data_IF_878670939920
#
_entry.id   IF_878670939920
#
_cell.length_a   1.000
_cell.length_b   1.000
_cell.length_c   1.000
_cell.angle_alpha   90.00
_cell.angle_beta   90.00
_cell.angle_gamma   90.00
#
_symmetry.space_group_name_H-M   'P 1'
#
loop_
_entity.id
_entity.type
_entity.pdbx_description
1 polymer ?
#
# COMPACT_ATOMS: atom_id res chain seq x y z
N UNK A 1 -4.40 -13.14 -0.74
CA UNK A 1 -4.87 -11.09 -1.00
C UNK A 1 -3.83 -11.05 -2.58
N UNK A 2 -2.90 -11.66 -3.12
CA UNK A 2 -2.62 -11.02 -4.35
C UNK A 2 -3.31 -11.72 -5.62
N UNK A 3 -4.13 -13.21 -5.65
CA UNK A 3 -4.57 -13.63 -6.51
C UNK A 3 -6.28 -12.82 -6.64
N UNK A 4 -6.80 -12.67 -5.86
CA UNK A 4 -8.10 -12.25 -5.75
C UNK A 4 -7.84 -10.21 -6.05
N UNK A 5 -6.21 -9.73 -5.58
CA UNK A 5 -6.30 -8.52 -5.88
C UNK A 5 -6.15 -7.76 -7.26
N UNK A 6 -5.24 -8.72 -7.98
CA UNK A 6 -5.50 -8.73 -9.50
C UNK A 6 -6.75 -9.18 -9.78
N UNK A 7 -7.87 -9.31 -9.67
CA UNK A 7 -9.45 -9.50 -9.97
C UNK A 7 -10.03 -8.18 -9.84
N UNK A 8 -9.85 -7.49 -9.06
CA UNK A 8 -10.09 -6.11 -8.84
C UNK A 8 -9.75 -4.75 -9.11
N UNK A 9 -7.84 -4.91 -8.98
CA UNK A 9 -7.63 -3.56 -9.41
C UNK A 9 -6.59 -4.18 -10.43
N UNK A 10 -5.89 -3.01 -10.80
CA UNK A 10 -4.58 -3.69 -12.19
C UNK A 10 -3.11 -4.48 -11.41
N UNK A 11 -2.85 -5.60 -12.06
CA UNK A 11 -1.95 -6.28 -11.12
C UNK A 11 -0.20 -5.66 -11.60
N UNK A 12 0.36 -5.17 -9.93
CA UNK A 12 1.25 -4.86 -10.17
C UNK A 12 2.69 -4.89 -10.82
N UNK A 13 2.83 -6.34 -10.80
CA UNK A 13 3.84 -7.05 -11.24
C UNK A 13 3.69 -7.01 -12.96
N UNK A 14 2.41 -7.10 -13.66
CA UNK A 14 2.57 -6.75 -14.95
C UNK A 14 2.44 -5.32 -15.77
N UNK A 15 2.47 -3.95 -14.71
CA UNK A 15 3.16 -2.86 -14.90
C UNK A 15 4.70 -2.79 -14.81
N UNK A 16 5.18 -3.20 -13.95
CA UNK A 16 7.06 -3.33 -14.10
C UNK A 16 7.54 -3.98 -15.37
N UNK A 17 6.81 -4.61 -16.01
CA UNK A 17 7.64 -5.51 -17.00
C UNK A 17 6.73 -4.67 -18.54
N UNK A 18 5.88 -3.72 -18.30
CA UNK A 18 5.35 -2.74 -19.26
C UNK A 18 6.43 -1.74 -19.84
N UNK A 19 7.10 -1.47 -18.43
CA UNK A 19 8.27 -0.28 -18.63
C UNK A 19 9.59 -0.72 -19.38
N UNK A 20 9.87 -2.16 -18.86
CA UNK A 20 11.13 -2.34 -19.46
C UNK A 20 11.74 -3.13 -21.13
N UNK A 21 10.24 -3.06 -21.65
CA UNK A 21 10.43 -3.65 -23.17
C UNK A 21 10.09 -2.34 -24.22
N UNK A 22 10.93 -0.68 -23.79
CA UNK A 22 11.42 -0.14 -24.49
C UNK A 22 10.89 0.27 -25.94
N UNK A 23 9.62 0.48 -26.15
CA UNK A 23 9.01 0.90 -26.92
C UNK A 23 8.02 1.61 -26.75
N UNK A 24 7.67 3.26 -26.59
CA UNK A 24 6.97 4.13 -26.47
C UNK A 24 5.66 4.00 -27.74
N UNK A 25 5.14 2.86 -27.34
CA UNK A 25 3.80 2.92 -28.34
C UNK A 25 2.76 4.19 -27.84
N UNK A 26 2.15 5.09 -28.73
CA UNK A 26 1.50 6.28 -28.24
C UNK A 26 0.43 5.85 -27.32
N UNK A 27 -0.43 4.60 -26.99
CA UNK A 27 -1.30 4.42 -25.99
C UNK A 27 -0.40 4.32 -24.57
N UNK A 28 1.26 4.74 -24.27
CA UNK A 28 1.30 4.73 -23.47
C UNK A 28 1.37 6.48 -22.35
N UNK A 29 1.22 7.03 -22.89
CA UNK A 29 0.66 7.91 -22.25
C UNK A 29 -0.65 8.20 -21.16
N UNK A 30 -1.33 7.22 -20.79
CA UNK A 30 -2.45 7.38 -20.78
C UNK A 30 -2.35 6.12 -19.53
N UNK A 31 -1.67 5.24 -19.58
CA UNK A 31 -1.19 4.11 -18.44
C UNK A 31 0.06 4.69 -17.60
N UNK A 32 -0.47 5.98 -16.75
CA UNK A 32 0.38 5.88 -15.63
C UNK A 32 -0.11 5.29 -14.60
N UNK A 33 1.24 4.39 -13.44
CA UNK A 33 0.70 3.62 -12.95
C UNK A 33 -0.03 4.13 -11.49
N UNK A 34 -1.12 3.73 -12.23
CA UNK A 34 -2.24 4.08 -11.00
C UNK A 34 -2.45 3.59 -9.29
N UNK A 35 -1.34 3.20 -9.22
CA UNK A 35 -1.20 3.52 -7.26
C UNK A 35 0.03 4.08 -7.10
N UNK A 36 0.80 5.36 -8.27
CA UNK A 36 1.65 6.01 -7.88
C UNK A 36 1.49 6.98 -6.69
N UNK A 37 0.24 7.17 -6.90
CA UNK A 37 -0.20 8.67 -5.78
C UNK A 37 -0.01 7.95 -4.03
N UNK A 38 -0.66 7.11 -4.06
CA UNK A 38 -0.92 6.04 -2.84
C UNK A 38 0.73 5.78 -2.69
N UNK A 39 1.79 5.06 -3.30
CA UNK A 39 3.17 4.85 -3.21
C UNK A 39 4.30 6.12 -2.62
N UNK A 40 3.43 7.38 -3.45
CA UNK A 40 3.91 8.47 -3.57
C UNK A 40 3.84 9.28 -2.13
N UNK A 41 2.48 9.06 -1.62
CA UNK A 41 2.08 9.50 0.30
C UNK A 41 2.85 8.44 0.95
N UNK A 42 2.91 7.59 0.84
CA UNK A 42 4.20 6.96 2.16
C UNK A 42 5.52 7.22 1.28
N UNK A 43 5.93 7.27 0.49
CA UNK A 43 7.48 8.07 0.39
C UNK A 43 7.96 9.02 1.04
N UNK A 44 6.52 9.73 1.24
CA UNK A 44 6.94 10.93 1.85
C UNK A 44 7.02 10.80 3.44
N UNK A 45 7.06 9.97 4.10
CA UNK A 45 6.88 9.59 5.33
C UNK A 45 5.67 9.46 5.80
N UNK A 46 4.80 9.44 5.35
CA UNK A 46 3.67 9.07 5.69
C UNK A 46 3.47 7.78 6.18
N UNK A 47 2.19 7.65 7.28
CA UNK A 47 1.74 6.57 7.47
C UNK A 47 0.67 5.69 8.43
N UNK A 48 -0.45 4.77 8.26
CA UNK A 48 -1.48 4.82 8.23
C UNK A 48 -1.59 3.74 9.22
N UNK A 49 -2.37 4.29 10.52
CA UNK A 49 -2.63 3.05 11.26
C UNK A 49 -3.88 2.84 11.45
N UNK A 50 -4.59 1.51 11.55
CA UNK A 50 -5.52 0.82 11.04
C UNK A 50 -6.16 -0.04 12.54
N UNK A 51 -6.17 0.85 13.97
CA UNK A 51 -6.81 -0.24 14.71
C UNK A 51 -7.87 -1.23 14.72
N UNK A 52 -7.56 -2.26 15.40
CA UNK A 52 -8.81 -3.00 15.09
C UNK A 52 -10.39 -2.69 15.68
N UNK A 53 -10.53 -1.83 16.92
CA UNK A 53 -11.24 -1.24 17.95
C UNK A 53 -11.95 -0.31 17.42
N UNK A 54 -11.43 0.41 15.83
CA UNK A 54 -11.91 2.03 15.99
C UNK A 54 -13.40 1.87 15.29
N UNK A 55 -14.00 2.43 15.09
CA UNK A 55 -15.63 2.60 13.79
C UNK A 55 -15.02 2.62 12.67
N UNK A 56 -16.23 2.50 12.13
CA UNK A 56 -16.20 2.43 9.98
C UNK A 56 -15.77 3.86 9.90
N UNK A 57 -16.43 4.23 10.52
CA UNK A 57 -16.33 6.01 10.69
C UNK A 57 -15.12 6.96 10.56
N UNK A 58 -14.75 6.31 11.48
CA UNK A 58 -12.93 6.55 12.02
C UNK A 58 -11.68 5.75 11.15
N UNK A 59 -12.34 4.42 10.60
CA UNK A 59 -11.79 3.84 9.73
C UNK A 59 -11.50 4.68 8.05
N UNK A 60 -12.74 4.84 7.84
CA UNK A 60 -13.27 5.90 7.04
C UNK A 60 -11.90 7.24 6.80
N UNK A 61 -12.16 7.73 7.80
CA UNK A 61 -11.62 9.30 8.11
C UNK A 61 -10.33 9.02 8.04
N UNK A 62 -9.72 7.40 8.40
CA UNK A 62 -8.13 7.17 8.62
C UNK A 62 -7.73 7.40 6.84
N UNK A 63 -8.10 5.71 6.18
CA UNK A 63 -8.10 5.59 5.15
C UNK A 63 -8.77 7.13 4.06
N UNK A 64 -9.23 7.70 3.97
CA UNK A 64 -9.56 9.40 3.21
C UNK A 64 -7.89 10.54 2.89
N UNK A 65 -6.91 9.99 4.52
CA UNK A 65 -5.93 10.54 4.51
C UNK A 65 -5.00 9.63 3.62
N UNK A 66 -4.94 8.54 3.17
CA UNK A 66 -3.98 8.31 1.61
C UNK A 66 -4.14 8.60 0.24
N UNK A 67 -3.17 9.81 -0.36
CA UNK A 67 -3.38 10.70 -1.36
C UNK A 67 -4.04 9.19 -2.18
N UNK A 68 -4.76 10.04 -3.35
CA UNK A 68 -4.90 8.88 -4.51
C UNK A 68 -5.95 7.85 -4.35
N UNK A 69 -5.94 7.52 -2.90
CA UNK A 69 -6.41 5.49 -2.56
C UNK A 69 -8.00 5.78 -2.83
N UNK A 70 -8.86 7.04 -2.29
CA UNK A 70 -10.24 7.13 -2.70
C UNK A 70 -10.45 7.50 -4.54
N UNK A 71 -9.45 8.04 -4.89
CA UNK A 71 -9.78 8.18 -6.42
C UNK A 71 -9.64 7.12 -6.80
N UNK A 72 -8.66 6.02 -7.02
CA UNK A 72 -8.23 4.58 -7.58
C UNK A 72 -9.50 3.77 -7.32
N UNK A 73 -10.31 3.82 -5.88
CA UNK A 73 -11.56 3.03 -5.78
C UNK A 73 -12.58 3.52 -6.24
N UNK A 74 -12.97 4.93 -6.71
CA UNK A 74 -13.84 5.19 -8.01
C UNK A 74 -13.52 5.17 -9.05
N UNK A 75 -12.31 5.47 -9.79
CA UNK A 75 -12.06 4.49 -10.71
C UNK A 75 -12.23 3.80 -11.36
N UNK A 76 -12.37 2.39 -10.48
CA UNK A 76 -12.34 1.34 -10.50
C UNK A 76 -13.97 0.69 -9.96
N UNK A 77 -14.83 1.77 -8.93
CA UNK A 77 -16.35 0.90 -8.53
C UNK A 77 -16.48 2.35 -8.34
N UNK A 78 -17.05 3.29 -9.79
CA UNK A 78 -17.82 4.35 -9.53
C UNK A 78 -18.99 4.13 -8.74
N UNK A 79 -19.72 3.25 -8.68
CA UNK A 79 -21.03 3.31 -8.35
C UNK A 79 -21.09 2.34 -6.16
N UNK A 80 -19.76 1.96 -6.04
CA UNK A 80 -19.53 1.65 -4.54
C UNK A 80 -20.09 2.68 -3.55
N UNK A 81 -21.19 2.42 -2.52
CA UNK A 81 -21.42 3.35 -1.58
C UNK A 81 -19.89 3.32 -0.74
N UNK A 82 -20.15 4.00 0.27
CA UNK A 82 -19.01 5.06 1.34
C UNK A 82 -18.20 3.29 2.04
N UNK A 83 -19.32 2.33 2.52
CA UNK A 83 -18.93 1.20 3.61
C UNK A 83 -18.11 0.33 2.26
N UNK A 84 -18.70 0.36 1.34
CA UNK A 84 -18.08 -0.47 0.19
C UNK A 84 -16.99 -0.49 -0.45
N UNK A 85 -16.13 1.43 -0.34
CA UNK A 85 -15.68 1.76 -0.71
C UNK A 85 -14.28 2.27 0.52
N UNK A 86 -14.71 2.26 1.31
CA UNK A 86 -13.88 1.87 2.97
C UNK A 86 -13.45 0.55 2.62
N UNK A 87 -14.02 -0.42 2.45
CA UNK A 87 -13.48 -1.79 1.97
C UNK A 87 -12.65 -1.85 1.07
N UNK A 88 -13.03 -1.46 0.32
CA UNK A 88 -12.52 -1.68 -1.24
C UNK A 88 -10.72 -0.44 -1.27
N UNK A 89 -10.80 0.42 -0.23
CA UNK A 89 -9.63 1.16 0.58
C UNK A 89 -8.71 0.55 1.21
N UNK A 90 -9.08 -0.13 1.90
CA UNK A 90 -8.67 -1.15 2.68
C UNK A 90 -8.07 -2.37 2.08
N UNK A 91 -8.81 -2.86 0.93
CA UNK A 91 -8.16 -3.87 0.43
C UNK A 91 -6.54 -3.70 -0.51
N UNK A 92 -6.91 -2.49 -0.85
CA UNK A 92 -5.70 -1.99 -1.97
C UNK A 92 -4.54 -1.72 -1.24
N UNK A 93 -4.56 -1.21 0.17
CA UNK A 93 -3.84 -1.25 0.71
C UNK A 93 -3.18 -2.50 1.27
N UNK A 94 -3.67 -3.58 1.32
CA UNK A 94 -3.54 -5.12 1.88
C UNK A 94 -2.43 -5.27 0.51
N UNK A 95 -3.47 -5.55 -0.77
CA UNK A 95 -2.76 -5.29 -1.89
C UNK A 95 -1.39 -5.26 -2.09
N UNK A 96 -1.43 -3.58 -2.01
CA UNK A 96 -0.09 -3.13 -2.33
C UNK A 96 0.90 -3.59 -1.51
N UNK A 97 0.50 -3.99 -0.25
CA UNK A 97 1.55 -4.54 0.58
C UNK A 97 1.90 -6.01 0.24
N UNK A 98 1.10 -6.93 -0.09
CA UNK A 98 1.16 -7.89 -0.93
C UNK A 98 2.22 -8.03 -1.79
N UNK A 99 2.13 -7.35 -2.76
CA UNK A 99 3.71 -6.64 -3.88
C UNK A 99 4.19 -6.06 -3.64
N UNK A 100 4.73 -6.07 -1.94
CA UNK A 100 5.48 -5.06 -1.47
C UNK A 100 5.98 -4.02 -2.11
N UNK A 101 4.61 -3.24 -2.31
CA UNK A 101 5.03 -1.84 -3.08
C UNK A 101 4.69 -0.78 -2.01
N UNK A 102 4.20 -1.38 -0.31
CA UNK A 102 4.20 -0.46 0.43
C UNK A 102 4.31 -1.57 1.72
N UNK A 103 5.02 -1.09 3.16
CA UNK A 103 5.21 -2.37 4.28
C UNK A 103 4.20 -2.25 5.16
N UNK A 104 3.74 -3.60 5.28
CA UNK A 104 2.90 -3.58 6.39
C UNK A 104 3.39 -4.42 7.88
N UNK A 105 2.64 -3.85 8.83
CA UNK A 105 3.39 -4.38 10.22
C UNK A 105 2.09 -4.43 10.92
N UNK A 106 1.91 -5.94 11.81
CA UNK A 106 0.80 -6.60 12.27
C UNK A 106 1.07 -6.26 13.63
N UNK A 107 0.46 -5.40 14.57
CA UNK A 107 0.52 -5.57 15.77
C UNK A 107 -0.95 -6.14 16.54
N UNK A 108 -0.66 -6.53 17.55
CA UNK A 108 -2.13 -7.06 18.65
C UNK A 108 -3.04 -6.25 18.43
N UNK A 109 -3.43 -5.09 18.28
CA UNK A 109 -4.34 -4.11 18.06
C UNK A 109 -4.62 -3.12 16.78
N UNK A 110 -3.52 -3.13 15.91
CA UNK A 110 -3.91 -2.51 14.89
C UNK A 110 -2.79 -2.87 13.67
N UNK A 111 -2.82 -2.71 12.51
CA UNK A 111 -2.20 -2.76 11.28
C UNK A 111 -1.72 -1.48 10.91
N UNK A 112 -0.73 -1.26 10.95
CA UNK A 112 0.51 -0.41 10.23
C UNK A 112 1.18 -0.31 8.88
N UNK A 113 0.41 0.63 7.60
CA UNK A 113 1.31 0.74 6.44
C UNK A 113 2.08 1.85 6.44
N UNK A 114 3.39 1.74 5.79
CA UNK A 114 4.57 2.34 5.89
C UNK A 114 5.25 2.37 4.32
N UNK A 115 6.17 3.30 4.37
CA UNK A 115 6.86 3.49 3.21
C UNK A 115 8.08 1.82 3.49
N UNK A 116 8.50 1.34 2.33
CA UNK A 116 8.73 -0.02 2.13
C UNK A 116 10.56 0.24 2.53
N UNK A 117 11.22 1.04 1.93
CA UNK A 117 12.27 1.33 2.26
C UNK A 117 13.01 1.87 3.43
N UNK A 118 11.85 3.14 4.06
CA UNK A 118 12.19 3.25 5.40
C UNK A 118 11.95 2.00 6.40
N UNK A 119 10.86 1.56 6.30
CA UNK A 119 10.78 0.34 6.53
C UNK A 119 11.82 -0.81 6.69
N UNK A 120 12.70 -1.18 5.81
CA UNK A 120 13.76 -2.25 5.45
C UNK A 120 14.76 -1.86 6.40
N UNK A 121 14.94 -0.59 6.18
CA UNK A 121 16.39 0.05 7.00
C UNK A 121 16.33 0.37 8.58
N UNK A 122 14.69 0.50 8.82
CA UNK A 122 15.00 0.47 10.44
C UNK A 122 14.56 -1.01 11.38
N UNK A 123 14.37 -1.74 10.09
CA UNK A 123 14.63 -3.60 10.78
C UNK A 123 16.17 -4.32 10.60
N UNK A 124 17.11 -3.97 9.82
CA UNK A 124 18.33 -4.18 9.55
C UNK A 124 18.82 -3.31 11.04
N UNK A 125 18.76 -2.16 11.51
CA UNK A 125 19.52 -1.18 12.58
C UNK A 125 19.00 -1.99 14.14
N UNK A 126 18.14 -3.34 14.38
CA UNK A 126 18.00 -4.22 15.54
C UNK A 126 18.35 -5.21 15.32
N UNK A 127 19.03 -5.70 14.34
CA UNK A 127 19.78 -6.84 14.65
C UNK A 127 21.01 -7.23 14.92
N UNK A 128 21.73 -5.83 14.77
CA UNK A 128 23.22 -6.13 15.29
C UNK A 128 23.98 -5.55 16.41
N UNK A 129 22.67 -5.03 17.37
CA UNK A 129 23.11 -5.05 18.61
C UNK A 129 22.97 -6.19 19.50
N UNK A 130 22.46 -7.25 19.63
CA UNK A 130 22.18 -8.29 20.55
C UNK A 130 23.40 -9.79 20.30
N UNK A 131 24.02 -9.34 19.59
CA UNK A 131 25.14 -10.48 19.68
C UNK A 131 26.62 -10.53 19.72
N UNK A 132 26.72 -9.16 20.84
CA UNK A 132 28.38 -8.98 21.46
C UNK A 132 28.21 -8.64 22.67
N UNK A 133 27.88 -9.22 23.61
CA UNK A 133 28.13 -8.83 25.23
C UNK A 133 27.99 -10.69 25.74
N UNK A 134 28.94 -11.46 25.33
CA UNK A 134 28.95 -12.62 26.16
C UNK A 134 30.60 -12.99 25.75
N UNK A 135 31.68 -12.25 26.41
CA UNK A 135 32.86 -12.40 27.21
C UNK A 135 33.32 -11.44 28.27
N UNK A 136 32.93 -12.10 29.32
CA UNK A 136 33.79 -10.55 30.33
C UNK A 136 33.74 -11.54 32.05
#
# INVERSE_FOLDING_TARGET
>A
IRTQFSQYFPNPDSLKKRRTTGKPSQQEKEDENPYRAITAWFDKGNHLNLSFNTSDKEKMLALYKVDGLHALVKKYFAQSNEAQAALLMEFVLHGLASYSLISKKIFESKIEFKDLIGSMMNLGGKEYDEEFDEEG
#
